data_IF_634244368106
#
_entry.id   IF_634244368106
#
_cell.length_a   1.000
_cell.length_b   1.000
_cell.length_c   1.000
_cell.angle_alpha   90.00
_cell.angle_beta   90.00
_cell.angle_gamma   90.00
#
_symmetry.space_group_name_H-M   'P 1'
#
loop_
_entity.id
_entity.type
_entity.pdbx_description
1 polymer ?
#
# COMPACT_ATOMS: atom_id res chain seq x y z
N UNK A 1 23.74 -33.76 -10.73
CA UNK A 1 22.57 -33.68 -10.43
C UNK A 1 22.16 -32.24 -10.26
N UNK A 2 21.98 -31.45 -11.13
CA UNK A 2 21.52 -30.22 -10.74
C UNK A 2 20.83 -29.34 -12.47
N UNK A 3 20.18 -29.76 -12.85
CA UNK A 3 19.37 -29.05 -14.02
C UNK A 3 18.40 -28.46 -13.65
N UNK A 4 18.96 -27.23 -13.37
CA UNK A 4 18.70 -26.01 -13.03
C UNK A 4 17.65 -25.96 -14.10
N UNK A 5 16.86 -26.16 -14.75
CA UNK A 5 16.09 -25.65 -16.19
C UNK A 5 16.02 -24.26 -16.49
N UNK A 6 15.84 -23.62 -17.45
CA UNK A 6 15.55 -22.08 -17.20
C UNK A 6 14.28 -22.13 -17.29
N UNK A 7 13.48 -22.21 -16.17
CA UNK A 7 12.59 -22.15 -15.67
C UNK A 7 12.38 -20.15 -16.26
N UNK A 8 11.41 -20.03 -17.38
CA UNK A 8 10.72 -18.78 -18.00
C UNK A 8 10.77 -18.29 -16.68
N UNK A 9 11.99 -17.22 -16.68
CA UNK A 9 12.14 -16.34 -15.44
C UNK A 9 11.75 -14.53 -15.65
N UNK A 10 11.10 -14.02 -14.99
CA UNK A 10 10.25 -13.50 -15.40
C UNK A 10 11.07 -12.28 -14.57
N UNK A 11 12.05 -11.77 -15.39
CA UNK A 11 12.56 -10.78 -14.52
C UNK A 11 12.10 -9.33 -14.58
N UNK A 12 11.86 -7.99 -13.59
CA UNK A 12 11.65 -6.73 -13.40
C UNK A 12 12.94 -6.25 -14.23
N UNK A 13 12.53 -5.04 -15.17
CA UNK A 13 13.96 -4.71 -15.78
C UNK A 13 13.83 -3.15 -15.20
N UNK A 14 13.14 -3.03 -13.88
CA UNK A 14 13.58 -1.81 -13.32
C UNK A 14 14.56 -1.99 -12.00
N UNK A 15 14.27 -3.21 -11.20
CA UNK A 15 15.13 -3.50 -10.03
C UNK A 15 15.96 -5.32 -10.12
N UNK A 16 15.81 -5.37 -11.57
CA UNK A 16 16.63 -7.20 -11.51
C UNK A 16 15.74 -8.30 -11.17
N UNK A 17 14.72 -7.76 -9.95
CA UNK A 17 14.05 -8.86 -9.29
C UNK A 17 13.19 -9.94 -10.36
N UNK A 18 13.98 -11.49 -10.01
CA UNK A 18 13.16 -12.47 -10.43
C UNK A 18 11.71 -12.65 -10.17
N UNK A 19 11.12 -13.34 -10.55
CA UNK A 19 9.64 -14.54 -10.72
C UNK A 19 9.56 -15.25 -10.91
N UNK A 20 9.15 -16.67 -10.79
CA UNK A 20 8.46 -17.44 -11.55
C UNK A 20 7.05 -17.58 -12.21
N UNK A 21 6.67 -16.25 -11.77
CA UNK A 21 5.07 -16.24 -12.24
C UNK A 21 4.80 -14.88 -13.00
N UNK A 22 4.44 -14.69 -14.57
CA UNK A 22 4.08 -13.14 -15.25
C UNK A 22 3.46 -12.48 -14.15
N UNK A 23 2.25 -13.38 -13.81
CA UNK A 23 1.47 -12.51 -12.88
C UNK A 23 1.88 -11.47 -12.02
N UNK A 24 2.82 -12.07 -11.16
CA UNK A 24 3.64 -11.56 -9.87
C UNK A 24 4.30 -10.51 -10.43
N UNK A 25 5.40 -10.70 -11.84
CA UNK A 25 6.00 -9.91 -12.24
C UNK A 25 4.87 -8.51 -13.00
N UNK A 26 4.09 -8.60 -13.46
CA UNK A 26 2.89 -7.70 -13.24
C UNK A 26 2.32 -7.04 -12.29
N UNK A 27 1.97 -7.33 -11.33
CA UNK A 27 1.48 -6.97 -10.40
C UNK A 27 2.96 -6.01 -9.70
N UNK A 28 4.38 -6.49 -9.56
CA UNK A 28 5.20 -5.88 -9.66
C UNK A 28 5.64 -4.77 -10.09
N UNK A 29 5.82 -5.11 -11.40
CA UNK A 29 5.92 -3.76 -12.31
C UNK A 29 4.40 -2.35 -11.73
N UNK A 30 3.64 -2.92 -11.15
CA UNK A 30 2.85 -1.86 -10.82
C UNK A 30 3.62 -0.65 -9.56
N UNK A 31 4.62 -1.81 -8.70
CA UNK A 31 5.16 -0.97 -7.54
C UNK A 31 6.12 -0.37 -8.22
N UNK A 32 6.96 0.14 -9.68
CA UNK A 32 7.44 0.82 -10.31
C UNK A 32 7.07 2.05 -11.10
N UNK A 33 5.45 1.87 -11.38
CA UNK A 33 4.15 2.93 -11.66
C UNK A 33 4.12 3.50 -10.57
N UNK A 34 4.36 4.90 -10.20
CA UNK A 34 3.87 6.04 -9.19
C UNK A 34 2.42 6.05 -9.41
N UNK A 35 2.02 6.24 -10.47
CA UNK A 35 0.47 6.08 -11.08
C UNK A 35 -0.22 5.24 -10.51
N UNK A 36 -0.03 3.71 -10.94
CA UNK A 36 -0.76 2.78 -10.28
C UNK A 36 -0.59 2.32 -8.47
N UNK A 37 0.61 2.68 -8.00
CA UNK A 37 0.77 2.90 -6.33
C UNK A 37 0.16 4.14 -5.82
N UNK A 38 -1.16 4.08 -6.29
CA UNK A 38 -2.11 5.60 -5.69
C UNK A 38 -2.26 5.54 -4.57
N UNK A 39 -2.26 4.56 -3.68
CA UNK A 39 -2.76 4.29 -2.11
C UNK A 39 -1.40 4.27 -1.46
N UNK A 40 -0.66 5.16 -1.06
CA UNK A 40 0.61 5.42 -0.23
C UNK A 40 0.49 5.73 1.23
N UNK A 41 0.35 4.70 2.19
CA UNK A 41 0.44 5.13 3.94
C UNK A 41 1.44 5.79 4.25
N UNK A 42 1.27 7.15 4.73
CA UNK A 42 2.05 8.35 5.04
C UNK A 42 3.06 7.93 6.36
N UNK A 43 2.43 6.98 7.39
CA UNK A 43 3.16 6.77 8.83
C UNK A 43 3.84 5.79 8.40
N UNK A 44 3.65 4.53 7.53
CA UNK A 44 5.22 4.15 7.58
C UNK A 44 5.63 3.66 5.71
N UNK A 45 5.23 4.80 4.55
CA UNK A 45 5.67 4.67 3.57
C UNK A 45 5.33 3.40 2.84
N UNK A 46 4.24 2.82 2.75
CA UNK A 46 3.68 1.17 2.21
C UNK A 46 3.09 1.73 1.72
N UNK A 47 3.13 1.37 0.12
CA UNK A 47 2.57 1.53 -1.12
C UNK A 47 1.81 0.31 -1.55
N UNK A 48 0.42 0.76 -2.17
CA UNK A 48 -0.70 -0.15 -1.88
C UNK A 48 -0.93 0.12 -3.95
N UNK A 49 -1.42 -1.15 -4.36
CA UNK A 49 -2.01 -1.13 -5.96
C UNK A 49 -3.59 -0.98 -5.97
N UNK A 50 -4.44 -0.96 -4.62
CA UNK A 50 -5.79 -1.21 -4.61
C UNK A 50 -6.15 -0.57 -3.01
N UNK A 51 -6.79 0.25 -3.05
CA UNK A 51 -7.86 0.48 -2.23
C UNK A 51 -8.24 -0.18 -1.08
N UNK A 52 -8.41 -1.30 -1.59
CA UNK A 52 -9.01 -2.24 -0.40
C UNK A 52 -7.83 -2.80 0.88
N UNK A 53 -6.42 -2.96 -0.15
CA UNK A 53 -5.28 -3.02 0.93
C UNK A 53 -4.62 -1.81 1.65
N UNK A 54 -4.85 -1.04 1.09
CA UNK A 54 -4.35 0.31 1.61
C UNK A 54 -5.39 0.17 2.58
N UNK A 55 -6.82 0.24 2.53
CA UNK A 55 -7.34 -0.04 4.17
C UNK A 55 -7.16 -0.43 4.88
N UNK A 56 -7.56 -1.64 4.20
CA UNK A 56 -6.78 -3.22 5.18
C UNK A 56 -5.49 -2.78 6.31
N UNK A 57 -4.35 -2.51 5.23
CA UNK A 57 -3.31 -2.21 6.17
C UNK A 57 -3.40 -0.49 7.17
N UNK A 58 -4.49 0.78 6.99
CA UNK A 58 -4.92 1.73 8.15
C UNK A 58 -5.62 0.77 9.05
N UNK A 59 -6.21 0.02 9.21
CA UNK A 59 -6.83 -0.79 9.97
C UNK A 59 -5.72 -1.79 10.86
N UNK A 60 -4.85 -1.95 10.23
CA UNK A 60 -3.24 -2.50 11.28
C UNK A 60 -2.64 -1.35 11.75
N UNK A 61 -2.66 -0.41 11.39
CA UNK A 61 -2.54 0.97 12.20
C UNK A 61 -3.01 1.04 13.29
N UNK A 62 -4.26 0.98 13.08
CA UNK A 62 -5.50 1.62 14.09
C UNK A 62 -5.05 0.29 15.22
N UNK A 63 -5.81 -0.74 14.81
CA UNK A 63 -5.12 -1.98 15.93
C UNK A 63 -4.08 -2.54 16.66
N UNK A 64 -3.06 -2.09 15.30
CA UNK A 64 -1.35 -1.73 16.67
C UNK A 64 -1.32 -0.93 17.24
N UNK A 65 -1.63 0.08 17.24
CA UNK A 65 -1.63 0.94 18.55
C UNK A 65 -2.51 0.91 19.21
N UNK A 66 -3.63 0.16 19.29
CA UNK A 66 -4.56 0.17 19.96
C UNK A 66 -5.68 1.12 20.46
N UNK A 67 -5.49 2.29 19.89
CA UNK A 67 -6.21 3.29 19.72
C UNK A 67 -6.78 3.51 18.32
N UNK A 68 -8.21 3.38 18.50
CA UNK A 68 -9.10 3.90 18.02
C UNK A 68 -8.93 5.45 17.25
N UNK A 69 -7.71 5.88 16.97
CA UNK A 69 -7.57 6.98 16.84
C UNK A 69 -7.52 7.30 15.57
N UNK A 70 -7.43 8.09 14.56
CA UNK A 70 -7.59 8.27 13.51
C UNK A 70 -6.35 9.26 13.52
N UNK A 71 -5.09 8.46 12.26
CA UNK A 71 -3.80 8.87 12.12
C UNK A 71 -3.49 10.33 11.21
N UNK A 72 -5.06 10.94 10.61
CA UNK A 72 -5.12 11.68 10.06
C UNK A 72 -5.41 13.43 10.97
N UNK A 73 -6.13 13.09 11.80
CA UNK A 73 -6.60 14.03 12.52
C UNK A 73 -6.48 14.25 13.84
N UNK A 74 -5.85 12.85 14.18
CA UNK A 74 -5.65 12.30 15.67
C UNK A 74 -7.39 12.54 16.29
N UNK A 75 -8.78 11.74 15.98
CA UNK A 75 -9.47 11.81 16.63
C UNK A 75 -10.04 10.53 16.66
N UNK A 76 -10.10 10.37 18.42
CA UNK A 76 -10.76 9.17 18.98
C UNK A 76 -12.06 8.88 18.46
N UNK A 77 -12.12 7.44 18.17
CA UNK A 77 -13.34 6.79 17.68
C UNK A 77 -13.64 5.16 18.48
N UNK A 78 -15.10 5.17 18.65
CA UNK A 78 -15.42 4.19 19.81
C UNK A 78 -15.76 2.80 18.89
N UNK A 79 -15.14 2.56 17.76
CA UNK A 79 -15.37 1.29 16.92
C UNK A 79 -13.64 1.37 15.38
N UNK A 80 -13.83 0.22 15.47
CA UNK A 80 -12.46 -0.13 14.15
C UNK A 80 -13.47 0.34 13.42
N UNK A 81 -15.06 0.67 12.85
CA UNK A 81 -15.97 0.17 11.33
C UNK A 81 -16.18 2.13 11.27
N UNK A 82 -16.25 2.15 12.32
CA UNK A 82 -16.47 4.07 12.15
C UNK A 82 -15.05 4.34 11.93
N UNK A 83 -14.27 4.30 12.31
CA UNK A 83 -12.45 5.07 12.18
C UNK A 83 -12.57 4.17 10.26
N UNK A 84 -13.08 3.46 10.02
CA UNK A 84 -12.66 2.58 8.15
C UNK A 84 -13.71 3.56 7.48
N UNK A 85 -15.16 4.22 8.32
CA UNK A 85 -15.85 4.97 7.35
C UNK A 85 -15.25 6.11 7.54
N UNK A 86 -14.70 6.56 8.65
CA UNK A 86 -14.31 8.03 8.68
C UNK A 86 -13.02 8.46 7.33
N UNK A 87 -12.25 7.69 7.88
CA UNK A 87 -10.76 7.13 6.83
C UNK A 87 -11.45 7.75 5.80
N UNK A 88 -13.19 7.04 4.98
CA UNK A 88 -13.48 6.97 3.89
C UNK A 88 -13.65 8.89 3.69
N UNK A 89 -13.97 9.73 4.36
CA UNK A 89 -14.43 11.16 3.76
C UNK A 89 -12.92 11.66 3.91
N UNK A 90 -11.87 10.94 4.62
CA UNK A 90 -10.36 11.39 4.02
C UNK A 90 -9.84 11.23 2.99
N UNK A 91 -10.58 10.07 2.23
CA UNK A 91 -10.13 10.15 0.87
C UNK A 91 -10.77 10.50 0.13
N UNK A 92 -12.05 11.04 0.08
CA UNK A 92 -12.99 12.06 -1.20
C UNK A 92 -12.12 13.72 -0.90
N UNK A 93 -11.25 13.74 -0.10
CA UNK A 93 -10.55 14.74 0.15
C UNK A 93 -9.35 14.35 -0.51
N UNK A 94 -9.52 14.54 -2.02
CA UNK A 94 -8.57 13.91 -2.95
C UNK A 94 -6.99 14.59 -2.46
N UNK A 95 -5.95 13.56 -1.95
CA UNK A 95 -4.46 13.77 -1.93
C UNK A 95 -4.21 15.10 -2.54
N UNK A 96 -3.61 16.14 -1.15
CA UNK A 96 -2.87 16.90 -1.76
C UNK A 96 -1.49 15.96 -1.95
N UNK A 97 -1.13 16.20 -3.39
CA UNK A 97 0.44 15.81 -3.59
C UNK A 97 0.95 16.82 -3.20
N UNK A 98 1.86 16.95 -2.94
CA UNK A 98 2.79 17.62 -2.31
C UNK A 98 3.85 18.40 -1.28
N UNK A 99 4.49 17.64 -0.38
CA UNK A 99 6.01 18.21 -0.15
C UNK A 99 5.93 19.61 0.67
N UNK A 100 6.18 19.56 1.63
CA UNK A 100 7.78 20.04 2.08
C UNK A 100 8.38 19.85 3.34
N UNK A 101 9.25 19.31 3.71
CA UNK A 101 10.53 19.42 4.84
C UNK A 101 10.75 21.19 4.38
N UNK A 102 10.79 21.28 6.04
CA UNK A 102 11.30 22.39 6.11
C UNK A 102 12.08 22.47 8.16
#
# INVERSE_FOLDING_TARGET
>A
MATHSPQKSHQCAHCEKTFNRKDHLKNHLQTHDPNKMAFGCEECGKKYNTMLGYKRHLALHAASSGDLTCGVCALELGSTEVLLDHLKAHAEEKPPSGTKEK
#
